data_IF_231230601064
#
_entry.id   IF_231230601064
#
_cell.length_a   1.000
_cell.length_b   1.000
_cell.length_c   1.000
_cell.angle_alpha   90.00
_cell.angle_beta   90.00
_cell.angle_gamma   90.00
#
_symmetry.space_group_name_H-M   'P 1'
#
loop_
_entity.id
_entity.type
_entity.pdbx_description
1 polymer ?
#
# COMPACT_ATOMS: atom_id res chain seq x y z
N UNK A 1 10.91 23.64 -1.66
CA UNK A 1 10.45 22.39 -1.76
C UNK A 1 8.76 21.43 -0.58
N UNK A 2 7.92 21.50 -1.36
CA UNK A 2 6.94 20.79 -0.53
C UNK A 2 7.55 20.40 0.52
N UNK A 3 6.34 20.31 1.65
CA UNK A 3 7.20 19.02 2.83
C UNK A 3 6.95 17.99 2.57
N UNK A 4 7.38 17.09 3.16
CA UNK A 4 6.44 15.75 3.02
C UNK A 4 5.40 15.74 3.73
N UNK A 5 4.56 14.69 3.03
CA UNK A 5 3.38 14.42 3.74
C UNK A 5 3.31 13.12 4.78
N UNK A 6 2.40 13.04 5.72
CA UNK A 6 2.60 12.14 6.71
C UNK A 6 1.49 11.03 6.26
N UNK A 7 2.52 9.80 5.80
CA UNK A 7 1.48 8.38 5.77
C UNK A 7 0.82 7.63 6.71
N UNK A 8 -0.37 7.75 6.98
CA UNK A 8 -1.06 6.51 7.86
C UNK A 8 -1.48 5.63 6.98
N UNK A 9 -1.70 4.22 7.79
CA UNK A 9 -2.18 3.14 7.03
C UNK A 9 -2.93 2.71 7.88
N UNK A 10 -4.36 2.87 7.21
CA UNK A 10 -5.54 2.85 8.17
C UNK A 10 -5.88 1.68 8.85
N UNK A 11 -6.42 1.12 10.04
CA UNK A 11 -6.80 0.03 10.94
C UNK A 11 -7.84 -0.88 9.24
N UNK A 12 -8.94 -0.27 8.59
CA UNK A 12 -9.37 -0.89 7.59
C UNK A 12 -8.23 -1.63 6.44
N UNK A 13 -7.18 -0.86 6.04
CA UNK A 13 -6.02 -1.42 5.54
C UNK A 13 -5.56 -2.98 5.75
N UNK A 14 -4.96 -3.05 6.94
CA UNK A 14 -4.46 -3.63 7.73
C UNK A 14 -5.57 -4.96 7.96
N UNK A 15 -7.05 -4.73 8.25
CA UNK A 15 -7.85 -5.85 8.06
C UNK A 15 -8.47 -6.46 6.78
N UNK A 16 -7.94 -6.16 6.06
CA UNK A 16 -8.09 -6.35 4.84
C UNK A 16 -7.24 -6.92 4.04
N UNK A 17 -5.83 -6.46 4.76
CA UNK A 17 -4.50 -6.91 4.17
C UNK A 17 -4.50 -9.01 4.69
N UNK A 18 -5.37 -8.67 6.12
CA UNK A 18 -5.36 -9.78 6.93
C UNK A 18 -6.46 -10.94 6.34
N UNK A 19 -7.25 -10.30 4.68
CA UNK A 19 -7.93 -11.32 4.55
C UNK A 19 -7.04 -12.25 3.00
N UNK A 20 -5.70 -10.81 2.89
CA UNK A 20 -5.67 -11.75 1.37
C UNK A 20 -4.24 -12.40 1.65
N UNK A 21 -3.50 -12.38 2.88
CA UNK A 21 -2.34 -13.05 2.93
C UNK A 21 -2.39 -13.95 4.50
N UNK A 22 -1.62 -14.91 4.43
CA UNK A 22 -1.98 -15.89 5.99
C UNK A 22 -1.11 -14.66 6.65
N UNK A 23 -1.19 -15.71 8.28
CA UNK A 23 -0.71 -15.18 9.11
C UNK A 23 0.94 -15.27 9.03
N UNK A 24 0.99 -16.77 8.98
CA UNK A 24 2.53 -17.24 8.95
C UNK A 24 2.87 -17.40 7.64
N UNK A 25 4.13 -17.27 7.24
CA UNK A 25 4.58 -17.62 5.33
C UNK A 25 4.36 -19.26 5.12
N UNK A 26 3.45 -19.41 4.34
CA UNK A 26 2.97 -20.61 3.86
C UNK A 26 4.29 -21.57 2.79
N UNK A 27 4.27 -22.56 3.26
CA UNK A 27 5.00 -23.69 2.90
C UNK A 27 5.66 -23.76 1.63
N UNK A 28 4.56 -22.93 0.56
CA UNK A 28 4.52 -22.93 -1.12
C UNK A 28 5.60 -21.44 -1.03
N UNK A 29 6.49 -20.78 0.00
CA UNK A 29 7.35 -19.68 -0.06
C UNK A 29 5.60 -18.45 -0.35
N UNK A 30 4.57 -18.58 0.00
CA UNK A 30 3.31 -17.19 0.23
C UNK A 30 3.82 -16.64 1.38
N UNK A 31 4.17 -14.92 1.01
CA UNK A 31 4.43 -14.17 2.67
C UNK A 31 3.29 -14.34 3.03
N UNK A 32 3.57 -13.70 4.33
CA UNK A 32 2.51 -13.76 5.26
C UNK A 32 2.64 -11.93 5.38
N UNK A 33 1.54 -11.74 6.21
CA UNK A 33 0.95 -10.50 6.76
C UNK A 33 2.24 -9.83 7.39
N UNK A 34 3.29 -10.01 8.53
CA UNK A 34 3.82 -9.78 8.84
C UNK A 34 5.48 -9.41 7.77
N UNK A 35 5.20 -10.49 6.25
CA UNK A 35 6.56 -10.27 5.55
C UNK A 35 5.97 -8.86 4.75
N UNK A 36 4.66 -8.53 4.51
CA UNK A 36 4.35 -7.58 3.45
C UNK A 36 4.95 -6.14 4.47
N UNK A 37 4.67 -6.20 5.44
CA UNK A 37 4.39 -4.63 6.71
C UNK A 37 6.23 -4.67 6.66
N UNK A 38 6.73 -5.38 6.84
CA UNK A 38 8.66 -5.35 6.96
C UNK A 38 8.96 -4.95 5.61
N UNK A 39 8.42 -5.87 4.46
CA UNK A 39 9.64 -5.88 3.05
C UNK A 39 8.94 -4.53 2.28
N UNK A 40 7.16 -5.11 2.43
CA UNK A 40 6.45 -3.85 1.06
C UNK A 40 6.14 -2.34 2.00
N UNK A 41 5.61 -2.29 2.98
CA UNK A 41 4.70 -1.25 3.53
C UNK A 41 6.44 0.08 3.45
N UNK A 42 7.67 -0.15 3.74
CA UNK A 42 8.01 0.81 4.27
C UNK A 42 8.90 2.04 3.01
N UNK A 43 9.31 1.01 1.85
CA UNK A 43 9.33 1.32 0.31
C UNK A 43 8.22 2.28 -0.17
N UNK A 44 7.40 1.87 0.28
CA UNK A 44 5.93 2.57 -0.49
C UNK A 44 5.66 3.59 0.14
N UNK A 45 5.81 3.66 1.49
CA UNK A 45 5.14 5.14 2.84
C UNK A 45 6.25 6.26 2.36
N UNK A 46 7.80 5.76 2.07
CA UNK A 46 8.49 6.74 1.52
C UNK A 46 8.45 7.30 0.20
N UNK A 47 7.97 6.35 -0.64
CA UNK A 47 7.29 7.45 -2.03
C UNK A 47 6.08 8.30 -1.89
N UNK A 48 5.28 7.51 -1.40
CA UNK A 48 4.20 7.94 -0.70
C UNK A 48 4.47 9.68 0.05
N UNK A 49 5.37 9.26 1.11
CA UNK A 49 5.93 10.37 1.65
C UNK A 49 6.70 11.60 0.71
N UNK A 50 7.25 11.35 0.01
CA UNK A 50 8.12 12.09 -0.91
C UNK A 50 7.46 13.23 -2.04
N UNK A 51 6.33 12.50 -2.69
CA UNK A 51 5.38 12.97 -3.81
C UNK A 51 4.07 12.24 -4.11
N UNK A 52 3.31 12.16 -3.16
CA UNK A 52 2.26 10.87 -3.59
C UNK A 52 1.44 11.42 -4.41
N UNK A 53 1.08 12.51 -5.13
CA UNK A 53 0.75 12.80 -6.04
C UNK A 53 0.80 11.96 -7.46
N UNK A 54 2.93 12.64 -7.46
CA UNK A 54 3.50 12.20 -8.76
C UNK A 54 3.31 10.80 -8.70
N UNK A 55 3.25 9.97 -7.40
CA UNK A 55 3.21 8.12 -7.46
C UNK A 55 2.00 7.63 -7.60
N UNK A 56 0.98 7.94 -7.46
CA UNK A 56 -0.35 7.98 -7.87
C UNK A 56 -1.29 8.37 -8.92
N UNK A 57 -2.29 7.75 -9.15
CA UNK A 57 -3.08 8.20 -10.47
C UNK A 57 -4.48 8.33 -9.98
N UNK A 58 -5.44 8.86 -10.64
CA UNK A 58 -7.11 9.06 -9.61
C UNK A 58 -7.47 8.40 -10.09
N UNK A 59 -8.70 7.46 -9.29
CA UNK A 59 -9.72 6.62 -9.57
C UNK A 59 -11.14 7.24 -9.97
N UNK A 60 -11.97 6.57 -10.30
CA UNK A 60 -13.20 6.54 -10.59
C UNK A 60 -14.04 7.49 -9.53
N UNK A 61 -13.59 7.09 -8.12
CA UNK A 61 -13.92 7.49 -7.71
C UNK A 61 -13.44 8.73 -6.74
N UNK A 62 -14.20 9.76 -6.71
CA UNK A 62 -13.74 11.38 -6.12
C UNK A 62 -12.89 11.37 -5.24
N UNK A 63 -11.46 11.80 -5.09
CA UNK A 63 -11.33 12.38 -3.49
C UNK A 63 -10.18 10.72 -3.69
N UNK A 64 -10.49 9.87 -4.90
CA UNK A 64 -9.75 8.39 -4.05
C UNK A 64 -8.49 8.27 -5.26
N UNK A 65 -7.14 8.09 -4.85
CA UNK A 65 -6.25 8.02 -5.93
C UNK A 65 -5.61 6.03 -5.63
N UNK A 66 -5.01 5.89 -6.35
CA UNK A 66 -4.16 4.61 -6.39
C UNK A 66 -3.05 4.72 -6.82
N UNK A 67 -2.13 3.62 -5.83
CA UNK A 67 -0.34 3.26 -6.57
C UNK A 67 -0.68 2.19 -6.58
N UNK A 68 0.23 2.03 -7.89
CA UNK A 68 0.40 0.59 -8.27
C UNK A 68 1.31 0.57 -8.39
N UNK A 69 2.38 -0.52 -7.72
CA UNK A 69 3.57 -1.10 -8.06
C UNK A 69 3.81 -2.63 -8.08
N UNK A 70 5.19 -2.94 -8.34
CA UNK A 70 5.58 -3.81 -8.34
C UNK A 70 6.33 -3.97 -6.90
N UNK A 71 5.80 -5.24 -6.06
CA UNK A 71 6.45 -4.93 -4.96
C UNK A 71 7.95 -6.35 -5.11
N UNK A 72 8.57 -6.61 -3.59
CA UNK A 72 9.77 -7.47 -3.32
C UNK A 72 9.35 -8.37 -3.85
N UNK A 73 8.49 -9.07 -2.99
CA UNK A 73 7.50 -10.73 -2.48
C UNK A 73 6.39 -10.81 -2.99
N UNK A 74 5.71 -9.53 -3.10
CA UNK A 74 4.37 -9.21 -3.83
C UNK A 74 4.52 -8.70 -5.93
N UNK A 75 4.38 -9.62 -6.37
CA UNK A 75 4.41 -9.14 -7.60
C UNK A 75 3.42 -8.04 -8.09
N UNK A 76 2.58 -7.74 -7.65
CA UNK A 76 1.85 -6.46 -8.11
C UNK A 76 0.99 -5.98 -6.63
N UNK A 77 0.90 -4.66 -6.24
CA UNK A 77 0.05 -3.93 -5.24
C UNK A 77 -0.26 -2.86 -5.88
N UNK A 78 -1.70 -2.66 -5.35
CA UNK A 78 -2.28 -1.59 -5.15
C UNK A 78 -2.70 -1.08 -4.15
N UNK A 79 -2.84 0.24 -3.57
CA UNK A 79 -2.93 0.47 -2.28
C UNK A 79 -3.93 1.95 -2.61
N UNK A 80 -5.30 2.13 -2.04
CA UNK A 80 -6.10 3.13 -2.04
C UNK A 80 -6.02 4.13 -1.22
N UNK A 81 -5.52 5.21 -1.80
CA UNK A 81 -5.97 5.98 -0.62
C UNK A 81 -6.36 7.55 -1.56
N UNK A 82 -6.12 8.62 -0.14
CA UNK A 82 -6.84 9.71 -0.17
C UNK A 82 -5.38 10.70 0.19
N UNK A 83 -5.37 12.31 -0.31
CA UNK A 83 -4.64 13.32 -0.14
C UNK A 83 -5.14 14.19 0.45
N UNK A 84 -4.47 14.78 1.88
CA UNK A 84 -5.14 15.97 1.80
C UNK A 84 -3.46 17.11 1.31
N UNK A 85 -3.51 18.16 2.36
CA UNK A 85 -1.83 19.18 2.58
C UNK A 85 -0.94 18.52 3.03
N UNK A 86 -1.30 17.54 4.30
CA UNK A 86 -0.32 17.50 5.26
C UNK A 86 -0.42 15.63 5.08
N UNK A 87 -1.16 14.73 5.35
CA UNK A 87 -1.54 13.83 5.19
C UNK A 87 -1.94 13.03 3.78
N UNK A 88 -1.43 11.63 4.07
CA UNK A 88 -1.64 10.25 3.01
C UNK A 88 -2.58 9.56 3.48
N UNK A 89 -3.89 9.36 3.48
CA UNK A 89 -4.20 7.91 4.20
C UNK A 89 -4.93 6.94 3.34
N UNK A 90 -4.02 6.08 3.58
CA UNK A 90 -4.17 4.52 2.84
C UNK A 90 -4.84 3.87 3.51
N UNK A 91 -6.18 3.13 3.19
CA UNK A 91 -7.44 2.24 3.54
C UNK A 91 -7.78 1.09 2.90
N UNK A 92 -7.09 1.08 1.85
CA UNK A 92 -7.26 -0.31 1.38
C UNK A 92 -6.35 -0.68 0.30
N UNK A 93 -5.90 -2.03 0.13
CA UNK A 93 -4.96 -3.18 -0.59
C UNK A 93 -5.80 -4.03 -1.48
N UNK A 94 -5.36 -4.25 -2.65
CA UNK A 94 -5.50 -5.38 -3.22
C UNK A 94 -4.18 -5.47 -3.93
N UNK A 95 -4.32 -7.17 -4.06
CA UNK A 95 -2.60 -7.42 -4.59
C UNK A 95 -2.83 -8.75 -5.76
N UNK A 96 -2.30 -8.06 -6.41
CA UNK A 96 -1.89 -9.29 -7.97
C UNK A 96 -1.27 -10.85 -7.33
N UNK A 97 -1.46 -11.73 -7.12
CA UNK A 97 -0.72 -12.92 -6.12
C UNK A 97 -0.85 -14.01 -7.87
N UNK A 98 0.65 -14.65 -7.94
CA UNK A 98 1.43 -15.20 -9.30
C UNK A 98 1.28 -16.88 -8.46
N UNK A 99 1.00 -16.70 -7.63
CA UNK A 99 1.02 -18.19 -7.06
C UNK A 99 -0.72 -18.96 -6.55
#
# INVERSE_FOLDING_TARGET
MPAERRVRFTEGFFDHLETLLPEERGADGRPSVTDFIVFEVPPMRDRLAADAVAATLPTKLSGVRVYIGSGFIVPTIAVFLRIDDHDVEVFWVSLGLAW
#
